data_IF_046429763563
#
_entry.id   IF_046429763563
#
_cell.length_a   1.000
_cell.length_b   1.000
_cell.length_c   1.000
_cell.angle_alpha   90.00
_cell.angle_beta   90.00
_cell.angle_gamma   90.00
#
_symmetry.space_group_name_H-M   'P 1'
#
loop_
_entity.id
_entity.type
_entity.pdbx_description
1 polymer ?
#
# COMPACT_ATOMS: atom_id res chain seq x y z
N UNK A 1 -35.66 19.66 8.27
CA UNK A 1 -34.45 18.93 9.35
C UNK A 1 -33.02 19.30 8.68
N UNK A 2 -32.29 19.49 9.65
CA UNK A 2 -31.17 20.11 9.10
C UNK A 2 -30.10 19.24 8.28
N UNK A 3 -29.43 19.44 7.44
CA UNK A 3 -28.81 18.74 6.78
C UNK A 3 -27.57 18.23 7.41
N UNK A 4 -27.27 17.20 7.37
CA UNK A 4 -26.07 15.82 8.04
C UNK A 4 -25.00 16.67 8.18
N UNK A 5 -23.76 17.04 9.41
CA UNK A 5 -22.44 17.53 9.24
C UNK A 5 -21.91 16.14 8.33
N UNK A 6 -21.00 16.51 7.89
CA UNK A 6 -19.55 15.95 7.53
C UNK A 6 -18.25 16.27 7.64
N UNK A 7 -17.40 16.21 8.55
CA UNK A 7 -16.09 16.06 8.29
C UNK A 7 -15.08 15.60 7.65
N UNK A 8 -14.45 16.22 7.00
CA UNK A 8 -13.62 16.08 5.94
C UNK A 8 -11.88 16.72 6.58
N UNK A 9 -11.10 15.44 6.97
CA UNK A 9 -9.93 15.68 8.16
C UNK A 9 -8.65 15.88 7.00
N UNK A 10 -9.11 16.28 5.12
CA UNK A 10 -8.06 16.60 4.53
C UNK A 10 -8.23 16.89 3.62
N UNK A 11 -7.35 18.06 2.60
CA UNK A 11 -7.85 18.22 1.06
C UNK A 11 -7.99 17.36 0.54
N UNK A 12 -9.04 17.21 -0.28
CA UNK A 12 -9.70 15.80 -1.30
C UNK A 12 -10.28 16.31 -2.80
N UNK A 13 -10.12 15.85 -3.57
CA UNK A 13 -10.46 16.54 -4.71
C UNK A 13 -12.23 17.12 -4.47
N UNK A 14 -12.14 18.55 -5.17
CA UNK A 14 -13.28 18.81 -5.18
C UNK A 14 -14.93 18.30 -5.32
N UNK A 15 -14.93 17.68 -6.58
CA UNK A 15 -15.83 16.75 -7.20
C UNK A 15 -16.55 16.28 -5.89
N UNK A 16 -15.86 15.50 -5.63
CA UNK A 16 -16.33 14.94 -4.24
C UNK A 16 -16.53 15.77 -2.77
N UNK A 17 -15.88 16.53 -2.44
CA UNK A 17 -16.46 17.52 -1.54
C UNK A 17 -18.30 18.06 -2.17
N UNK A 18 -17.88 18.47 -3.59
CA UNK A 18 -19.43 19.30 -4.01
C UNK A 18 -20.17 18.05 -4.32
N UNK A 19 -20.42 16.62 -4.21
CA UNK A 19 -21.21 15.70 -4.20
C UNK A 19 -21.76 15.73 -2.63
N UNK A 20 -20.94 16.00 -1.63
CA UNK A 20 -21.08 15.63 -0.63
C UNK A 20 -22.34 16.49 -0.27
N UNK A 21 -21.58 18.15 -0.68
CA UNK A 21 -22.11 19.29 -0.41
C UNK A 21 -23.81 19.03 -1.17
N UNK A 22 -23.93 18.46 -1.93
CA UNK A 22 -25.63 18.63 -2.40
C UNK A 22 -26.53 18.19 -1.37
N UNK A 23 -26.50 17.33 0.06
CA UNK A 23 -26.55 16.64 0.53
C UNK A 23 -26.52 16.89 2.12
N UNK A 24 -25.74 17.22 2.30
CA UNK A 24 -24.75 17.73 3.63
C UNK A 24 -24.02 18.57 3.82
N UNK A 25 -24.17 19.09 5.40
CA UNK A 25 -23.51 20.12 5.86
C UNK A 25 -21.70 19.98 5.64
N UNK A 26 -20.89 20.49 4.95
CA UNK A 26 -19.45 19.42 4.84
C UNK A 26 -18.51 20.54 5.02
N UNK A 27 -17.60 20.78 6.27
CA UNK A 27 -16.29 20.71 7.04
C UNK A 27 -15.26 19.93 6.72
N UNK A 28 -14.29 20.93 6.22
CA UNK A 28 -12.83 20.48 5.49
C UNK A 28 -12.28 21.02 6.32
N UNK A 29 -10.97 20.46 6.79
CA UNK A 29 -9.19 20.43 6.62
C UNK A 29 -8.83 21.07 5.55
N UNK A 30 -8.69 22.36 4.96
CA UNK A 30 -8.53 22.97 3.81
C UNK A 30 -6.41 22.66 3.94
N UNK A 31 -5.81 21.32 3.78
CA UNK A 31 -4.45 21.45 3.63
C UNK A 31 -4.19 20.29 3.30
N UNK A 32 -3.08 20.19 3.01
CA UNK A 32 -2.15 18.90 2.63
C UNK A 32 -1.88 18.04 3.62
N UNK A 33 -1.56 18.88 4.67
CA UNK A 33 -1.01 18.16 5.99
C UNK A 33 -1.91 17.38 7.09
N UNK A 34 -1.15 16.56 7.72
CA UNK A 34 -2.36 15.60 8.38
C UNK A 34 -3.09 16.82 9.70
N UNK A 35 -4.53 16.86 9.93
CA UNK A 35 -4.75 17.92 10.94
C UNK A 35 -4.16 16.69 11.93
N UNK A 36 -3.84 18.30 13.23
CA UNK A 36 -3.21 17.89 14.57
C UNK A 36 -4.50 17.12 15.33
N UNK A 37 -3.77 16.25 16.30
CA UNK A 37 -5.41 15.60 16.81
C UNK A 37 -6.18 16.75 17.64
N UNK A 38 -5.66 18.04 18.65
CA UNK A 38 -6.48 18.32 19.44
C UNK A 38 -7.37 19.56 18.61
N UNK A 39 -6.76 19.39 17.07
CA UNK A 39 -7.89 20.28 16.12
C UNK A 39 -8.79 19.23 15.60
N UNK A 40 -8.40 17.96 14.88
CA UNK A 40 -9.16 17.05 14.68
C UNK A 40 -10.71 16.64 15.72
N UNK A 41 -10.34 16.66 17.47
CA UNK A 41 -11.30 16.72 18.40
C UNK A 41 -12.40 18.13 18.55
N UNK A 42 -11.89 18.96 18.01
CA UNK A 42 -12.69 20.00 17.81
C UNK A 42 -13.47 20.01 16.90
N UNK A 43 -13.09 19.28 15.77
CA UNK A 43 -13.68 19.62 14.21
C UNK A 43 -14.93 18.71 14.00
N UNK A 44 -14.50 17.56 14.92
CA UNK A 44 -15.41 16.87 14.44
C UNK A 44 -16.78 16.77 15.54
N UNK A 45 -16.73 17.48 16.23
CA UNK A 45 -17.88 17.94 17.35
C UNK A 45 -19.48 18.20 16.32
N UNK A 46 -20.11 17.46 16.54
CA UNK A 46 -21.52 17.09 15.71
C UNK A 46 -21.94 16.76 14.59
N UNK A 47 -20.73 15.69 13.98
CA UNK A 47 -19.98 15.45 12.63
C UNK A 47 -21.20 14.17 12.56
N UNK A 48 -22.39 13.63 11.39
CA UNK A 48 -22.58 13.04 11.53
C UNK A 48 -22.02 11.80 10.71
N UNK A 49 -20.84 11.97 9.75
CA UNK A 49 -19.88 11.32 9.38
C UNK A 49 -18.52 11.89 9.41
N UNK A 50 -17.37 11.32 9.35
CA UNK A 50 -15.93 11.69 8.90
C UNK A 50 -15.80 10.95 7.97
N UNK A 51 -15.29 11.95 6.87
CA UNK A 51 -14.57 11.27 6.23
C UNK A 51 -12.89 11.62 6.30
N UNK A 52 -12.41 10.73 6.62
CA UNK A 52 -10.83 10.05 6.67
C UNK A 52 -9.80 9.72 6.09
N UNK A 53 -8.30 9.87 5.98
CA UNK A 53 -7.21 9.38 5.45
C UNK A 53 -6.23 8.09 6.33
N UNK A 54 -5.36 7.56 5.55
CA UNK A 54 -4.63 6.83 6.36
C UNK A 54 -4.13 7.47 7.35
N UNK A 55 -3.64 8.66 7.09
CA UNK A 55 -2.48 9.20 8.41
C UNK A 55 -3.21 9.55 9.39
N UNK A 56 -4.72 9.80 9.76
CA UNK A 56 -5.67 10.03 10.77
C UNK A 56 -5.88 9.00 11.46
N UNK A 57 -5.40 9.55 12.92
CA UNK A 57 -5.68 7.99 13.77
C UNK A 57 -7.31 8.44 14.49
N UNK A 58 -8.30 7.64 14.04
CA UNK A 58 -9.64 7.42 14.40
C UNK A 58 -9.77 6.12 15.62
N UNK A 59 -9.45 7.14 16.95
CA UNK A 59 -9.56 6.49 17.98
C UNK A 59 -10.75 6.51 19.05
N UNK A 60 -11.28 6.08 20.40
CA UNK A 60 -12.43 6.11 20.90
C UNK A 60 -12.39 7.70 21.09
N UNK A 61 -11.20 9.01 21.24
CA UNK A 61 -11.50 10.06 21.34
C UNK A 61 -12.17 10.55 20.49
N UNK A 62 -11.85 10.39 18.86
CA UNK A 62 -11.92 10.85 18.26
C UNK A 62 -13.95 11.19 17.75
N UNK A 63 -13.75 9.54 18.27
CA UNK A 63 -15.26 9.12 18.05
C UNK A 63 -16.30 9.36 19.41
N UNK A 64 -16.07 9.83 20.58
CA UNK A 64 -16.85 10.51 21.88
C UNK A 64 -16.70 11.71 21.45
N UNK A 65 -15.67 12.29 20.62
CA UNK A 65 -15.93 14.04 20.36
C UNK A 65 -16.78 14.20 19.47
N UNK A 66 -16.89 13.66 18.27
CA UNK A 66 -18.22 13.34 17.65
C UNK A 66 -19.59 13.83 18.12
N UNK A 67 -19.88 12.53 18.63
CA UNK A 67 -20.95 12.46 19.29
C UNK A 67 -21.99 11.39 19.14
N UNK A 68 -22.85 11.01 19.50
CA UNK A 68 -23.87 10.57 19.20
C UNK A 68 -24.73 10.27 17.93
N UNK A 69 -24.16 11.46 17.15
CA UNK A 69 -25.15 11.90 16.10
C UNK A 69 -24.18 10.79 15.10
N UNK A 70 -23.12 10.67 15.16
CA UNK A 70 -22.18 9.94 14.36
C UNK A 70 -22.75 8.78 13.65
N UNK A 71 -22.84 8.42 12.33
CA UNK A 71 -23.28 7.23 11.82
C UNK A 71 -22.04 6.74 11.19
N UNK A 72 -21.04 6.79 10.67
CA UNK A 72 -20.23 6.12 9.35
C UNK A 72 -19.02 6.78 9.94
N UNK A 73 -17.87 6.46 9.67
CA UNK A 73 -16.20 6.52 9.69
C UNK A 73 -15.82 6.31 8.04
N UNK A 74 -15.94 6.77 7.10
CA UNK A 74 -15.44 6.60 5.92
C UNK A 74 -13.76 6.84 5.64
N UNK A 75 -13.08 6.02 4.86
CA UNK A 75 -11.64 5.94 4.63
C UNK A 75 -11.44 5.82 3.42
N UNK A 76 -10.69 7.26 2.45
CA UNK A 76 -10.06 7.29 1.37
C UNK A 76 -8.79 6.13 1.55
N UNK A 77 -9.10 4.89 1.65
CA UNK A 77 -7.91 3.73 1.72
C UNK A 77 -8.57 2.49 1.46
N UNK A 78 -7.80 1.27 0.94
CA UNK A 78 -8.37 0.36 1.31
C UNK A 78 -8.35 -0.83 2.90
N UNK A 79 -7.13 -0.25 3.54
CA UNK A 79 -6.93 -0.66 5.13
C UNK A 79 -7.69 0.45 5.66
N UNK A 80 -7.93 -0.39 6.82
CA UNK A 80 -8.79 0.33 7.82
C UNK A 80 -8.05 0.29 9.08
N UNK A 81 -6.59 -0.10 9.62
CA UNK A 81 -5.34 0.04 10.72
C UNK A 81 -5.39 1.06 11.71
N UNK A 82 -5.76 2.14 10.74
CA UNK A 82 -6.08 3.56 11.51
C UNK A 82 -6.87 4.12 12.11
N UNK A 83 -8.27 3.01 12.31
CA UNK A 83 -9.56 3.60 12.37
C UNK A 83 -10.13 1.83 13.48
N UNK A 84 -10.27 2.64 15.13
CA UNK A 84 -10.53 1.52 15.96
C UNK A 84 -12.12 1.28 15.68
N UNK A 85 -11.94 -0.25 14.61
CA UNK A 85 -12.64 -1.10 14.25
C UNK A 85 -13.76 -1.46 15.60
N UNK A 86 -13.19 -2.24 16.53
CA UNK A 86 -13.38 -2.24 17.89
C UNK A 86 -14.56 -1.32 18.69
N UNK A 87 -13.98 -0.03 18.35
CA UNK A 87 -14.98 1.15 19.22
C UNK A 87 -15.87 1.60 18.04
N UNK A 88 -15.49 1.76 16.73
CA UNK A 88 -16.75 1.86 15.70
C UNK A 88 -17.95 1.07 16.12
N UNK A 89 -17.48 -0.65 16.30
CA UNK A 89 -18.56 -1.46 16.03
C UNK A 89 -19.56 -1.29 17.80
N UNK A 90 -18.80 -0.83 18.65
CA UNK A 90 -19.57 -0.90 20.13
C UNK A 90 -20.62 0.56 20.35
N UNK A 91 -20.59 1.39 19.37
CA UNK A 91 -21.13 2.92 19.11
C UNK A 91 -21.90 2.72 17.97
N UNK A 92 -22.17 1.70 17.35
CA UNK A 92 -22.99 1.64 15.70
C UNK A 92 -22.91 2.20 14.93
N UNK A 93 -21.39 2.68 14.76
CA UNK A 93 -20.76 3.41 13.98
C UNK A 93 -20.41 2.44 12.49
N UNK A 94 -21.01 2.78 11.90
CA UNK A 94 -20.73 2.22 10.22
C UNK A 94 -19.19 2.60 9.99
N UNK A 95 -18.05 2.12 9.61
CA UNK A 95 -16.88 1.60 8.46
C UNK A 95 -16.59 1.62 7.68
N UNK A 96 -16.30 2.28 6.43
CA UNK A 96 -16.59 2.58 5.04
C UNK A 96 -14.87 2.60 4.52
N UNK A 97 -14.67 1.45 3.68
CA UNK A 97 -13.11 1.85 2.80
C UNK A 97 -13.79 1.76 1.30
N UNK A 98 -12.72 2.28 0.81
CA UNK A 98 -12.77 1.90 -0.64
C UNK A 98 -11.61 1.20 -1.48
N UNK A 99 -12.53 -0.66 -1.63
CA UNK A 99 -11.74 -1.48 -2.13
C UNK A 99 -12.02 -1.05 -3.33
N UNK A 100 -11.20 -1.89 -4.10
CA UNK A 100 -11.12 -2.12 -5.70
C UNK A 100 -10.55 -0.87 -6.76
N UNK A 101 -11.09 0.31 -6.43
CA UNK A 101 -11.08 1.76 -6.75
C UNK A 101 -9.44 1.79 -7.57
N UNK A 102 -8.55 1.31 -6.51
CA UNK A 102 -6.92 1.75 -7.01
C UNK A 102 -6.31 0.18 -7.08
N UNK A 103 -6.77 -0.86 -7.13
CA UNK A 103 -6.18 -2.27 -7.48
C UNK A 103 -5.02 -1.82 -8.41
N UNK A 104 -5.65 -1.85 -9.83
CA UNK A 104 -4.71 -1.29 -11.01
C UNK A 104 -3.75 -0.16 -10.99
N UNK A 105 -3.70 0.49 -10.10
CA UNK A 105 -2.59 1.61 -9.94
C UNK A 105 -1.53 0.40 -8.84
N UNK A 106 -2.19 0.03 -7.65
CA UNK A 106 -1.15 -0.58 -7.23
C UNK A 106 -0.48 -1.35 -7.80
N UNK A 107 -1.08 -2.25 -8.68
CA UNK A 107 -0.32 -3.23 -9.29
C UNK A 107 0.63 -2.78 -10.53
N UNK A 108 -0.09 -1.73 -11.05
CA UNK A 108 1.06 -1.11 -11.76
C UNK A 108 2.45 -0.53 -11.30
N UNK A 109 2.51 0.39 -10.57
CA UNK A 109 3.28 0.54 -9.30
C UNK A 109 4.26 -0.39 -8.91
N UNK A 110 3.45 -1.35 -8.53
CA UNK A 110 4.53 -2.42 -7.91
C UNK A 110 5.36 -2.96 -9.22
N UNK A 111 5.17 -3.54 -10.71
CA UNK A 111 5.65 -3.38 -12.13
C UNK A 111 6.47 -2.64 -12.22
N UNK A 112 6.43 -1.49 -11.73
CA UNK A 112 7.61 -0.47 -11.89
C UNK A 112 8.35 -0.40 -10.70
N UNK A 113 8.06 -0.46 -9.46
CA UNK A 113 8.87 -0.80 -8.61
C UNK A 113 9.73 -2.03 -8.43
N UNK A 114 9.49 -2.88 -8.74
CA UNK A 114 10.32 -4.10 -9.32
C UNK A 114 11.16 -4.22 -10.40
N UNK A 115 10.76 -3.09 -11.83
CA UNK A 115 11.96 -3.28 -12.65
C UNK A 115 12.55 -2.15 -12.13
N UNK A 116 12.28 -1.34 -11.46
CA UNK A 116 13.38 -0.45 -10.89
C UNK A 116 14.04 -1.07 -10.14
N UNK A 117 14.13 -1.95 -9.42
CA UNK A 117 15.46 -2.81 -8.37
C UNK A 117 15.77 -3.81 -9.24
N UNK A 118 15.03 -4.13 -10.10
CA UNK A 118 15.53 -5.17 -11.53
C UNK A 118 16.94 -4.35 -11.78
N UNK A 119 16.31 -3.43 -12.53
CA UNK A 119 17.47 -2.91 -13.76
C UNK A 119 18.57 -1.96 -12.97
N UNK A 120 18.29 -1.76 -11.62
CA UNK A 120 19.26 -0.70 -11.16
C UNK A 120 18.90 0.93 -11.48
N UNK A 121 17.68 0.78 -11.51
CA UNK A 121 17.38 2.64 -12.64
C UNK A 121 18.30 3.30 -11.45
N UNK A 122 17.83 3.37 -10.33
CA UNK A 122 18.42 4.54 -9.12
C UNK A 122 19.66 4.53 -8.81
N UNK A 123 20.54 3.67 -8.91
CA UNK A 123 22.02 3.45 -9.39
C UNK A 123 22.20 4.26 -10.53
N UNK A 124 21.37 4.20 -11.76
CA UNK A 124 21.89 4.63 -12.59
C UNK A 124 21.58 6.09 -13.04
N UNK A 125 20.41 6.21 -12.03
CA UNK A 125 20.05 8.08 -12.25
C UNK A 125 21.21 8.60 -11.03
N UNK A 126 21.56 8.13 -9.92
CA UNK A 126 22.71 8.83 -9.09
C UNK A 126 23.70 9.22 -9.71
N UNK A 127 24.29 7.98 -10.23
CA UNK A 127 25.84 7.89 -11.23
C UNK A 127 25.68 9.33 -12.38
N UNK A 128 24.44 9.44 -13.27
CA UNK A 128 24.77 10.60 -13.91
C UNK A 128 24.40 11.94 -13.23
N UNK A 129 23.71 12.18 -11.89
CA UNK A 129 23.52 12.96 -11.57
C UNK A 129 25.49 13.61 -10.76
N UNK A 130 26.05 12.45 -10.15
CA UNK A 130 27.22 12.36 -9.60
C UNK A 130 28.47 12.75 -10.67
N UNK A 131 27.64 13.04 -12.09
CA UNK A 131 29.18 13.01 -13.39
C UNK A 131 29.78 11.69 -13.44
N UNK A 132 29.17 10.40 -12.96
CA UNK A 132 30.20 9.24 -13.32
C UNK A 132 29.83 8.48 -14.72
N UNK A 133 28.92 8.57 -15.11
CA UNK A 133 28.33 8.71 -16.70
C UNK A 133 29.66 8.84 -17.45
N UNK A 134 31.27 8.07 -17.60
CA UNK A 134 31.63 8.14 -19.02
C UNK A 134 31.31 6.96 -19.87
N UNK A 135 32.49 6.90 -20.70
CA UNK A 135 32.60 5.85 -21.56
C UNK A 135 31.59 4.44 -21.59
N UNK A 136 31.41 4.10 -22.03
CA UNK A 136 30.07 2.62 -21.87
C UNK A 136 31.48 1.35 -21.12
N UNK A 137 31.23 1.09 -20.43
CA UNK A 137 31.39 0.02 -19.58
C UNK A 137 30.64 -1.54 -20.20
N UNK A 138 31.31 -2.04 -20.34
CA UNK A 138 30.07 -3.55 -20.30
C UNK A 138 29.85 -4.31 -19.06
N UNK A 139 30.28 -3.98 -18.12
CA UNK A 139 29.81 -4.89 -16.57
C UNK A 139 29.08 -3.62 -16.12
N UNK A 140 29.11 -2.48 -16.22
CA UNK A 140 28.95 -1.39 -15.39
C UNK A 140 27.62 -0.92 -15.23
N UNK A 141 26.96 -1.05 -13.99
CA UNK A 141 25.36 -0.84 -13.20
C UNK A 141 24.65 -2.56 -13.93
N UNK A 142 24.87 -3.76 -14.36
CA UNK A 142 23.78 -4.82 -14.83
C UNK A 142 23.07 -4.95 -13.65
N UNK A 143 21.84 -4.70 -14.20
CA UNK A 143 20.99 -5.74 -13.48
C UNK A 143 20.06 -6.68 -13.78
N UNK A 144 18.83 -7.46 -13.43
CA UNK A 144 18.33 -8.97 -13.79
C UNK A 144 16.95 -8.78 -14.45
N UNK A 145 17.15 -9.35 -15.55
CA UNK A 145 16.04 -9.59 -16.17
C UNK A 145 14.34 -9.87 -15.67
N UNK A 146 13.95 -9.76 -16.34
CA UNK A 146 12.52 -10.84 -15.89
C UNK A 146 12.16 -11.71 -16.61
N UNK A 147 13.06 -11.96 -17.83
CA UNK A 147 12.35 -13.05 -18.78
C UNK A 147 13.00 -14.51 -18.29
N UNK A 148 12.09 -15.40 -18.20
CA UNK A 148 12.78 -16.73 -17.75
C UNK A 148 12.77 -16.74 -16.72
N UNK A 149 12.37 -16.20 -15.42
CA UNK A 149 12.29 -15.64 -14.08
C UNK A 149 11.10 -16.29 -13.35
N UNK A 150 11.04 -16.69 -12.32
CA UNK A 150 9.39 -16.84 -11.89
C UNK A 150 9.88 -15.33 -10.60
N UNK A 151 8.23 -15.50 -10.94
CA UNK A 151 7.76 -14.76 -10.48
C UNK A 151 6.95 -15.35 -8.98
N UNK A 152 6.84 -14.53 -7.71
CA UNK A 152 6.26 -15.55 -6.48
C UNK A 152 5.76 -14.08 -5.82
N UNK A 153 4.17 -14.82 -5.50
CA UNK A 153 3.50 -13.32 -5.48
C UNK A 153 2.64 -13.98 -3.88
N UNK A 154 3.01 -13.51 -2.62
CA UNK A 154 2.38 -13.51 -1.35
C UNK A 154 1.14 -12.58 -1.46
N UNK A 155 -0.08 -13.37 -1.28
CA UNK A 155 -1.67 -12.75 -1.45
C UNK A 155 -1.54 -12.00 -2.88
N UNK A 156 -2.48 -13.64 -3.60
CA UNK A 156 -3.41 -13.43 -4.84
C UNK A 156 -4.39 -12.76 -5.15
N UNK A 157 -4.64 -11.60 -4.29
CA UNK A 157 -6.21 -10.80 -4.78
C UNK A 157 -5.72 -9.94 -5.48
N UNK A 158 -6.86 -9.07 -5.82
CA UNK A 158 -6.88 -8.34 -6.67
C UNK A 158 -5.13 -7.57 -7.32
N UNK A 159 -4.21 -6.97 -6.51
CA UNK A 159 -3.83 -6.17 -6.54
C UNK A 159 -2.31 -7.54 -7.00
N UNK A 160 -2.33 -8.29 -6.37
CA UNK A 160 -1.18 -9.74 -6.39
C UNK A 160 -1.60 -10.13 -8.37
N UNK A 161 -3.02 -10.55 -8.20
CA UNK A 161 -3.26 -10.95 -10.50
C UNK A 161 -2.82 -9.94 -10.90
N UNK A 162 -3.22 -8.68 -10.38
CA UNK A 162 -2.86 -7.15 -11.29
C UNK A 162 -1.58 -7.21 -11.62
N UNK A 163 -0.29 -7.75 -10.95
CA UNK A 163 0.50 -7.61 -10.94
C UNK A 163 1.26 -8.84 -12.22
N UNK A 164 0.45 -10.01 -11.48
CA UNK A 164 0.66 -11.46 -12.60
C UNK A 164 0.22 -11.06 -14.12
N UNK A 165 -0.65 -10.85 -14.01
CA UNK A 165 -1.53 -10.34 -15.44
C UNK A 165 -0.32 -8.94 -16.21
N UNK A 166 -0.05 -7.96 -15.69
CA UNK A 166 0.64 -7.35 -16.46
C UNK A 166 2.16 -7.84 -16.49
N UNK A 167 3.08 -8.71 -15.73
CA UNK A 167 4.15 -9.00 -15.81
C UNK A 167 4.80 -10.60 -16.69
N UNK A 168 2.91 -11.35 -17.07
CA UNK A 168 3.26 -12.28 -18.24
C UNK A 168 3.78 -12.22 -19.34
N UNK A 169 3.08 -10.59 -19.88
CA UNK A 169 3.60 -10.87 -21.20
C UNK A 169 4.98 -10.15 -21.36
N UNK A 170 5.83 -9.82 -20.16
CA UNK A 170 7.14 -9.44 -20.14
C UNK A 170 8.12 -10.93 -20.12
N UNK A 171 7.40 -12.27 -20.47
CA UNK A 171 8.17 -13.24 -20.34
C UNK A 171 8.72 -14.50 -19.25
N UNK A 172 8.06 -14.07 -18.04
CA UNK A 172 8.29 -14.64 -16.79
C UNK A 172 7.85 -16.61 -17.07
N UNK A 173 8.77 -17.00 -16.64
CA UNK A 173 8.91 -18.20 -16.87
C UNK A 173 7.71 -19.14 -15.93
N UNK A 174 7.73 -18.98 -14.76
CA UNK A 174 6.49 -19.11 -13.94
C UNK A 174 6.32 -18.17 -13.07
N UNK A 175 4.45 -18.28 -12.78
CA UNK A 175 3.85 -17.70 -11.80
C UNK A 175 3.76 -18.59 -10.56
N UNK A 176 4.20 -17.96 -9.13
CA UNK A 176 3.81 -19.11 -8.13
C UNK A 176 2.77 -18.02 -7.15
N UNK A 177 2.27 -18.26 -6.79
CA UNK A 177 1.74 -17.75 -5.45
C UNK A 177 1.30 -18.46 -4.08
N UNK A 178 1.04 -17.63 -3.16
CA UNK A 178 0.33 -18.13 -1.62
C UNK A 178 -0.48 -17.39 -1.63
N UNK A 179 -1.58 -17.99 -0.93
CA UNK A 179 -2.84 -17.40 -0.01
C UNK A 179 -3.32 -18.16 0.84
N UNK A 180 -4.19 -17.53 1.46
CA UNK A 180 -5.01 -18.60 2.27
C UNK A 180 -5.87 -19.67 1.67
N UNK A 181 -6.48 -18.98 0.43
CA UNK A 181 -7.23 -19.89 -0.22
C UNK A 181 -6.72 -19.91 -1.69
N UNK A 182 -7.14 -21.33 -2.21
CA UNK A 182 -6.77 -21.55 -3.92
C UNK A 182 -7.18 -20.26 -4.60
N UNK A 183 -7.10 -19.37 -5.09
CA UNK A 183 -7.61 -18.21 -6.34
C UNK A 183 -8.21 -18.96 -7.50
N UNK A 184 -9.76 -18.87 -7.64
CA UNK A 184 -10.40 -19.12 -8.76
C UNK A 184 -9.55 -18.87 -9.92
N UNK A 185 -9.59 -17.77 -10.14
CA UNK A 185 -8.83 -16.87 -11.42
C UNK A 185 -7.65 -16.99 -11.71
N UNK A 186 -6.76 -18.09 -10.74
CA UNK A 186 -5.46 -18.02 -11.08
C UNK A 186 -4.94 -18.80 -12.60
N UNK A 187 -5.79 -19.73 -12.67
CA UNK A 187 -5.89 -21.03 -13.84
C UNK A 187 -5.95 -19.75 -14.79
N UNK A 188 -6.01 -18.66 -15.05
CA UNK A 188 -6.12 -17.80 -16.35
C UNK A 188 -5.01 -17.11 -16.49
N UNK A 189 -4.01 -16.63 -15.90
CA UNK A 189 -2.61 -16.95 -16.14
C UNK A 189 -1.98 -18.24 -15.80
N UNK A 190 -2.12 -19.14 -15.65
CA UNK A 190 -1.46 -20.49 -15.65
C UNK A 190 -0.48 -20.40 -14.03
N UNK A 191 -0.98 -19.68 -13.36
CA UNK A 191 -0.59 -19.59 -12.10
C UNK A 191 -0.44 -20.44 -10.95
N UNK A 192 0.41 -21.17 -10.71
CA UNK A 192 0.44 -22.39 -9.36
C UNK A 192 0.28 -21.73 -8.18
N UNK A 193 -1.05 -22.37 -7.65
CA UNK A 193 -1.20 -22.01 -5.94
C UNK A 193 0.58 -23.20 -5.34
N UNK A 194 0.87 -22.73 -4.51
CA UNK A 194 2.02 -23.43 -3.80
C UNK A 194 2.29 -23.06 -1.72
N UNK A 195 2.61 -24.06 -1.35
CA UNK A 195 3.30 -23.80 0.10
C UNK A 195 4.17 -22.21 0.22
N UNK A 196 4.04 -22.10 1.12
CA UNK A 196 5.03 -20.75 1.71
C UNK A 196 6.42 -21.02 1.79
N UNK A 197 6.60 -22.27 1.82
CA UNK A 197 8.21 -22.97 1.49
C UNK A 197 8.36 -22.81 0.23
N UNK A 198 7.83 -23.11 -0.82
CA UNK A 198 8.21 -23.16 -1.87
C UNK A 198 8.12 -22.21 -2.78
N UNK A 199 6.86 -21.16 -2.43
CA UNK A 199 6.86 -19.67 -2.82
C UNK A 199 8.70 -18.99 -2.34
N UNK A 200 8.97 -19.12 -1.22
CA UNK A 200 10.10 -18.55 -1.11
C UNK A 200 11.29 -18.99 -1.45
N UNK A 201 11.26 -20.48 -1.64
CA UNK A 201 12.81 -20.94 -2.34
C UNK A 201 12.68 -20.74 -3.93
N UNK A 202 11.49 -20.47 -4.57
CA UNK A 202 12.00 -20.90 -6.23
C UNK A 202 11.65 -19.25 -6.54
N UNK A 203 11.21 -18.33 -5.91
CA UNK A 203 11.08 -16.83 -6.22
C UNK A 203 12.43 -15.89 -6.80
N UNK A 204 12.28 -16.00 -8.30
CA UNK A 204 13.74 -15.10 -8.41
C UNK A 204 13.11 -13.12 -7.97
N UNK A 205 11.33 -13.51 -8.54
CA UNK A 205 11.12 -11.56 -7.84
C UNK A 205 9.66 -12.19 -6.79
N UNK A 206 10.37 -12.28 -5.52
CA UNK A 206 8.77 -12.15 -4.34
C UNK A 206 8.00 -11.04 -4.24
N UNK A 207 6.84 -10.38 -4.66
CA UNK A 207 5.96 -9.71 -4.56
C UNK A 207 4.81 -9.88 -2.90
N UNK A 208 4.79 -8.46 -2.10
CA UNK A 208 4.20 -9.42 -0.84
C UNK A 208 2.94 -8.08 -1.55
N UNK A 209 1.54 -8.47 -1.62
CA UNK A 209 0.63 -8.02 -1.97
C UNK A 209 -0.70 -8.79 -0.12
N UNK A 210 -0.36 -9.40 0.38
CA UNK A 210 -1.16 -9.87 1.53
C UNK A 210 -1.04 -8.77 2.17
N UNK A 211 -2.89 -8.79 2.75
CA UNK A 211 -3.07 -7.64 4.02
C UNK A 211 -2.04 -7.90 5.30
N UNK A 212 -1.98 -6.69 6.12
CA UNK A 212 -1.83 -6.95 7.32
C UNK A 212 -2.77 -7.50 8.30
N UNK A 213 -2.94 -8.62 9.14
CA UNK A 213 -2.92 -9.40 10.40
C UNK A 213 -1.94 -9.59 11.13
N UNK A 214 -2.53 -10.53 12.63
CA UNK A 214 -1.35 -10.87 13.29
C UNK A 214 -0.77 -12.27 13.00
N UNK A 215 -1.52 -12.90 11.64
CA UNK A 215 -0.25 -13.82 10.98
C UNK A 215 0.28 -13.52 9.99
N UNK A 216 0.26 -12.15 9.14
CA UNK A 216 1.19 -12.14 8.79
C UNK A 216 2.33 -10.42 8.80
N UNK A 217 2.12 -10.07 10.18
CA UNK A 217 2.83 -9.34 10.61
C UNK A 217 4.31 -9.97 11.21
N UNK A 218 5.29 -9.48 10.64
CA UNK A 218 7.24 -10.04 10.63
C UNK A 218 6.72 -10.96 9.87
N UNK A 219 6.17 -11.66 8.66
CA UNK A 219 6.23 -12.99 8.01
C UNK A 219 7.09 -13.11 7.56
N UNK A 220 7.83 -11.99 6.51
CA UNK A 220 8.87 -12.26 5.83
C UNK A 220 10.43 -11.53 7.15
N UNK A 221 10.79 -12.82 7.28
CA UNK A 221 11.54 -12.57 8.33
C UNK A 221 12.79 -13.27 7.97
N UNK A 222 14.27 -13.44 8.84
CA UNK A 222 15.16 -13.89 8.80
C UNK A 222 15.11 -15.31 8.86
N UNK A 223 14.40 -15.69 8.52
CA UNK A 223 14.36 -17.12 8.51
C UNK A 223 13.74 -17.78 6.89
N UNK A 224 13.02 -16.47 6.31
CA UNK A 224 12.31 -16.19 4.95
C UNK A 224 13.14 -16.12 4.28
N UNK A 225 14.03 -14.86 4.93
CA UNK A 225 15.08 -14.40 4.22
C UNK A 225 16.48 -15.45 3.85
N UNK A 226 16.74 -16.69 4.33
CA UNK A 226 17.27 -17.42 4.81
C UNK A 226 17.22 -18.81 3.84
N UNK A 227 15.81 -18.87 3.49
CA UNK A 227 15.31 -19.92 1.82
C UNK A 227 15.47 -19.17 0.68
N UNK A 228 15.85 -17.86 0.61
CA UNK A 228 15.05 -16.74 -0.69
C UNK A 228 16.58 -17.18 -1.23
N UNK A 229 16.46 -17.12 -2.66
CA UNK A 229 17.46 -17.43 -3.71
C UNK A 229 18.42 -15.58 -3.24
N UNK A 230 20.10 -16.20 -3.42
CA UNK A 230 21.01 -14.67 -3.61
C UNK A 230 20.76 -13.89 -4.23
N UNK A 231 19.67 -14.33 -5.36
CA UNK A 231 19.74 -13.56 -6.73
C UNK A 231 18.77 -12.66 -6.73
N UNK A 232 17.59 -12.93 -5.72
CA UNK A 232 16.20 -12.81 -5.34
C UNK A 232 16.03 -11.11 -5.05
N UNK A 233 14.76 -11.11 -5.71
CA UNK A 233 14.32 -8.97 -5.24
C UNK A 233 13.03 -9.52 -4.60
N UNK A 234 13.25 -8.74 -3.49
CA UNK A 234 11.94 -8.61 -2.82
C UNK A 234 10.92 -7.18 -3.04
N UNK A 235 9.84 -6.95 -3.19
CA UNK A 235 8.86 -5.88 -3.67
C UNK A 235 7.34 -5.81 -2.53
N UNK A 236 7.79 -5.12 -1.77
CA UNK A 236 6.85 -4.62 -0.90
C UNK A 236 5.59 -3.31 -1.54
N UNK A 237 4.39 -3.42 -2.05
CA UNK A 237 3.84 -2.41 -2.12
C UNK A 237 2.42 -2.46 -1.15
N UNK A 238 2.60 -3.55 -0.19
CA UNK A 238 1.22 -3.77 1.17
C UNK A 238 0.94 -3.27 1.77
N UNK A 239 1.99 -3.68 3.11
CA UNK A 239 2.52 -2.79 4.40
C UNK A 239 3.70 -3.05 5.19
N UNK A 240 3.81 -1.96 5.34
CA UNK A 240 5.59 -2.64 6.13
C UNK A 240 5.54 -3.47 6.85
N UNK A 241 5.02 -3.48 8.06
CA UNK A 241 5.00 -4.39 8.74
C UNK A 241 4.78 -5.93 8.80
N UNK A 242 4.41 -6.07 6.94
CA UNK A 242 4.83 -7.40 6.52
C UNK A 242 6.18 -7.87 6.80
N UNK A 243 7.36 -7.20 7.00
CA UNK A 243 8.23 -7.41 6.44
C UNK A 243 9.23 -7.08 7.75
N UNK A 244 10.14 -7.64 8.50
CA UNK A 244 10.96 -7.55 9.48
C UNK A 244 11.82 -6.76 9.04
N UNK A 245 11.93 -5.31 9.43
CA UNK A 245 12.97 -3.97 9.26
C UNK A 245 14.37 -4.63 9.23
N UNK A 246 14.47 -4.75 10.45
CA UNK A 246 16.20 -5.28 11.02
C UNK A 246 16.55 -6.27 10.48
N UNK A 247 15.86 -7.23 10.45
CA UNK A 247 15.96 -8.66 9.30
C UNK A 247 16.35 -8.67 7.57
N UNK A 248 15.81 -7.40 7.42
CA UNK A 248 15.64 -7.21 6.06
C UNK A 248 16.98 -6.57 5.62
N UNK A 249 17.61 -5.08 6.61
CA UNK A 249 18.93 -4.83 6.62
C UNK A 249 19.98 -6.00 6.90
N UNK A 250 20.09 -6.66 7.67
CA UNK A 250 20.87 -7.91 7.91
C UNK A 250 20.88 -8.42 6.39
N UNK A 251 19.95 -9.14 5.45
CA UNK A 251 19.55 -9.72 4.65
C UNK A 251 19.91 -9.10 3.28
N UNK A 252 19.81 -7.74 3.23
CA UNK A 252 20.69 -6.79 2.30
C UNK A 252 22.12 -7.00 2.29
N UNK A 253 22.17 -6.32 3.46
CA UNK A 253 24.20 -6.05 3.81
C UNK A 253 24.90 -7.45 3.50
N UNK A 254 24.42 -8.65 3.91
CA UNK A 254 25.19 -9.97 3.97
C UNK A 254 25.08 -10.64 2.64
N UNK A 255 24.42 -10.15 2.00
CA UNK A 255 23.08 -10.49 0.39
C UNK A 255 23.02 -12.30 -0.24
N UNK A 256 21.77 -12.14 1.24
CA UNK A 256 20.86 -13.33 1.47
C UNK A 256 20.46 -12.90 0.29
N UNK A 257 19.70 -11.40 -0.22
CA UNK A 257 18.93 -11.06 -1.39
C UNK A 257 19.35 -10.25 -2.22
N UNK A 258 19.44 -10.35 -3.37
CA UNK A 258 20.33 -9.09 -4.19
C UNK A 258 19.77 -8.08 -4.08
N UNK A 259 18.31 -7.31 -3.81
CA UNK A 259 18.06 -5.97 -3.39
C UNK A 259 16.84 -6.23 -3.03
N UNK A 260 16.35 -5.08 -2.77
CA UNK A 260 14.88 -4.95 -2.40
C UNK A 260 13.81 -3.55 -2.49
N UNK A 261 12.25 -3.28 -3.10
CA UNK A 261 11.53 -2.45 -3.55
C UNK A 261 10.99 -2.00 -2.32
N UNK A 262 10.74 -1.46 -1.71
CA UNK A 262 9.95 -0.79 -0.61
C UNK A 262 8.44 0.44 -1.36
N UNK A 263 7.57 0.38 -1.26
CA UNK A 263 6.70 1.66 -1.14
C UNK A 263 6.17 1.91 0.24
N UNK A 264 6.16 0.79 1.00
CA UNK A 264 5.84 0.71 2.76
C UNK A 264 6.72 0.41 3.10
N UNK A 265 7.16 1.36 4.44
CA UNK A 265 7.88 0.78 5.31
C UNK A 265 7.84 0.69 7.17
N UNK A 266 8.04 0.40 7.69
CA UNK A 266 7.86 -0.18 9.36
C UNK A 266 8.88 0.73 10.36
N UNK A 267 9.26 1.97 10.78
CA UNK A 267 8.07 2.64 10.75
C UNK A 267 7.87 3.19 9.71
N UNK A 268 6.72 4.10 9.43
CA UNK A 268 6.19 4.91 7.84
C UNK A 268 5.67 6.54 8.97
N UNK A 269 6.76 7.82 8.30
CA UNK A 269 7.66 7.58 7.71
C UNK A 269 9.00 6.75 8.39
N UNK A 270 9.46 6.73 7.25
CA UNK A 270 11.12 6.21 7.71
C UNK A 270 12.08 6.87 8.21
N UNK A 271 12.47 7.34 8.95
CA UNK A 271 14.14 8.08 9.55
C UNK A 271 14.83 8.34 8.57
N UNK A 272 14.95 9.61 8.29
CA UNK A 272 16.67 9.86 7.33
C UNK A 272 17.84 9.09 7.33
N UNK A 273 17.90 9.06 8.44
CA UNK A 273 19.17 8.68 9.03
C UNK A 273 19.02 6.63 8.80
N UNK A 274 17.83 5.78 8.70
CA UNK A 274 18.22 4.66 8.27
C UNK A 274 18.50 3.97 7.73
N UNK A 275 19.38 2.75 7.68
CA UNK A 275 20.17 2.08 7.08
C UNK A 275 19.52 1.68 5.59
N UNK A 276 18.34 1.52 5.34
CA UNK A 276 17.78 0.67 3.99
C UNK A 276 17.70 1.89 3.67
N UNK A 277 17.53 3.41 4.20
CA UNK A 277 17.44 4.57 2.82
C UNK A 277 19.26 5.06 1.89
N UNK A 278 20.26 4.63 2.82
CA UNK A 278 21.67 4.29 2.19
C UNK A 278 22.09 3.51 1.41
N UNK A 279 21.35 2.25 1.39
CA UNK A 279 21.30 1.39 0.39
C UNK A 279 21.70 1.06 -1.05
N UNK A 280 22.13 1.56 -1.75
CA UNK A 280 21.80 0.94 -3.28
C UNK A 280 21.49 -0.03 -3.66
N UNK A 281 21.43 -1.07 -3.17
CA UNK A 281 20.40 -2.76 -3.60
C UNK A 281 19.28 -2.36 -2.86
N UNK A 282 18.65 -1.31 -2.44
CA UNK A 282 17.08 -1.04 -1.70
C UNK A 282 16.33 0.15 -2.14
N UNK A 283 15.88 0.29 -3.45
CA UNK A 283 14.50 0.98 -3.71
C UNK A 283 13.55 1.35 -2.94
N UNK A 284 13.44 2.66 -2.13
CA UNK A 284 12.19 3.03 -1.18
C UNK A 284 11.39 3.79 -2.43
N UNK A 285 9.91 3.86 -1.92
CA UNK A 285 9.51 5.63 -2.13
C UNK A 285 8.27 5.38 -1.72
N UNK A 286 7.87 6.67 -1.25
CA UNK A 286 7.09 6.85 -0.09
C UNK A 286 5.18 7.07 -0.28
N UNK A 287 4.91 5.54 -0.07
CA UNK A 287 3.78 5.54 -0.20
C UNK A 287 2.83 5.95 -1.02
N UNK A 288 3.34 5.83 -2.79
CA UNK A 288 2.80 5.83 -3.85
C UNK A 288 1.64 4.66 -4.81
N UNK A 289 2.00 3.72 -4.48
CA UNK A 289 1.33 2.75 -4.73
C UNK A 289 -0.17 3.33 -5.78
N UNK A 290 -0.79 4.00 -4.91
CA UNK A 290 -2.50 4.78 -4.83
C UNK A 290 -2.15 6.28 -5.93
N UNK A 291 -0.88 6.07 -5.66
CA UNK A 291 -0.36 8.06 -6.45
C UNK A 291 -0.82 8.70 -7.95
N UNK A 292 -1.69 7.86 -8.53
CA UNK A 292 -2.49 8.16 -9.85
C UNK A 292 -3.26 9.39 -9.51
N UNK A 293 -3.49 10.63 -10.65
CA UNK A 293 -4.66 11.00 -10.53
C UNK A 293 -6.09 10.77 -10.63
N UNK A 294 -6.47 9.33 -11.69
CA UNK A 294 -7.04 8.64 -11.80
C UNK A 294 -8.06 8.14 -10.06
N UNK A 295 -6.39 7.21 -9.67
CA UNK A 295 -7.10 6.35 -8.34
C UNK A 295 -7.56 7.41 -7.21
N UNK A 296 -7.14 8.33 -7.01
CA UNK A 296 -7.07 9.63 -6.15
C UNK A 296 -8.87 10.20 -6.12
N UNK A 297 -9.09 10.14 -7.29
CA UNK A 297 -10.22 11.00 -8.20
C UNK A 297 -11.09 9.78 -7.72
N UNK A 298 -10.90 8.48 -8.14
CA UNK A 298 -12.03 7.77 -7.75
C UNK A 298 -11.93 7.09 -6.31
N UNK A 299 -10.92 7.27 -5.41
CA UNK A 299 -11.31 6.97 -3.83
C UNK A 299 -11.88 7.67 -3.37
N UNK A 300 -10.94 9.29 -3.95
CA UNK A 300 -12.29 10.30 -3.14
C UNK A 300 -13.73 10.11 -3.65
N UNK A 301 -14.09 10.00 -4.39
CA UNK A 301 -15.21 9.76 -5.12
C UNK A 301 -16.36 8.92 -4.53
N UNK A 302 -15.35 7.86 -4.46
CA UNK A 302 -16.07 6.70 -3.86
C UNK A 302 -16.28 6.55 -1.79
N UNK A 303 -15.27 7.42 -1.35
CA UNK A 303 -15.47 7.65 -0.27
C UNK A 303 -16.68 8.61 0.03
N UNK A 304 -17.03 9.44 -0.79
CA UNK A 304 -18.08 10.39 -0.59
C UNK A 304 -19.33 9.26 -0.66
N UNK A 305 -19.49 9.19 -1.67
CA UNK A 305 -20.69 7.97 -2.20
C UNK A 305 -21.15 6.63 -1.04
N UNK A 306 -19.89 6.48 -0.36
CA UNK A 306 -20.05 5.16 0.79
C UNK A 306 -20.65 6.46 2.21
N UNK A 307 -20.13 7.63 2.18
CA UNK A 307 -21.04 8.47 3.24
C UNK A 307 -22.38 8.13 3.24
N UNK A 308 -22.62 8.53 1.61
CA UNK A 308 -24.07 9.23 1.31
C UNK A 308 -24.85 8.10 1.29
N UNK A 309 -24.69 6.62 1.45
CA UNK A 309 -24.87 5.64 1.64
C UNK A 309 -25.18 5.21 3.04
N UNK A 310 -24.79 5.14 3.85
CA UNK A 310 -24.91 5.18 5.10
C UNK A 310 -25.77 6.30 5.78
N UNK A 311 -25.76 7.44 5.12
CA UNK A 311 -26.39 8.73 5.67
C UNK A 311 -27.91 8.58 5.25
N UNK A 312 -28.59 8.39 3.97
CA UNK A 312 -29.52 8.32 3.19
C UNK A 312 -30.05 6.84 3.21
N UNK A 313 -29.49 5.91 3.32
CA UNK A 313 -29.55 4.53 2.97
C UNK A 313 -30.05 3.83 1.56
N UNK A 314 -29.21 4.85 0.55
CA UNK A 314 -29.21 4.61 -0.74
C UNK A 314 -28.27 3.62 -1.07
#
# INVERSE_FOLDING_TARGET
MSRPKVFVTRKVHQEAIDLLKEHCDVDMWDSDEAIPKNELLKKVKGAAAIFCTISDVIDADVLDAAGPQLKTVATMSVGTHHISIYECKNRDIYVASTPDVASDSAAEFTVTLLLMAARRCLEGVEAVEKGEWGPWKPMWICGTEIVNRTLGILGFGRVGFGVARRLKPFGVKRILYHDMIKASFGDDLNAEFVDQDTLFRESDFLVISCALTGLTRKMINKNVFNKMKPTAILVNTSRGPVVDTDDLVEALQTGKIAAAALDVTDPEPLPVDHPLVSMPNCVITPHLATNSHKARFDMAMNTSKNILAVLFRV
#
